data_IF_100222931748
#
_entry.id   IF_100222931748
#
_cell.length_a   1.000
_cell.length_b   1.000
_cell.length_c   1.000
_cell.angle_alpha   90.00
_cell.angle_beta   90.00
_cell.angle_gamma   90.00
#
_symmetry.space_group_name_H-M   'P 1'
#
loop_
_entity.id
_entity.type
_entity.pdbx_description
1 polymer ?
#
# COMPACT_ATOMS: atom_id res chain seq x y z
N UNK A 1 -19.91 55.03 2.06
CA UNK A 1 -19.78 53.33 1.98
C UNK A 1 -20.28 52.75 2.68
N UNK A 2 -21.27 52.95 2.52
CA UNK A 2 -22.87 51.93 2.46
C UNK A 2 -22.64 51.02 1.78
N UNK A 3 -22.58 50.52 0.73
CA UNK A 3 -23.00 49.54 -0.13
C UNK A 3 -22.17 48.52 -0.11
N UNK A 4 -20.93 47.96 0.52
CA UNK A 4 -20.47 46.49 0.42
C UNK A 4 -21.30 45.61 1.34
N UNK A 5 -22.23 45.12 0.06
CA UNK A 5 -22.64 43.77 0.41
C UNK A 5 -22.10 42.84 0.78
N UNK A 6 -21.81 42.33 1.85
CA UNK A 6 -21.03 40.70 2.68
C UNK A 6 -21.66 39.95 1.97
N UNK A 7 -21.45 39.84 0.72
CA UNK A 7 -22.09 38.01 0.35
C UNK A 7 -21.10 37.06 1.25
N UNK A 8 -21.62 36.49 2.11
CA UNK A 8 -20.95 34.81 2.88
C UNK A 8 -21.49 33.87 1.84
N UNK A 9 -20.46 33.71 1.34
CA UNK A 9 -20.32 32.43 0.37
C UNK A 9 -19.87 31.81 1.25
N UNK A 10 -20.80 29.94 1.66
CA UNK A 10 -21.10 28.78 2.65
C UNK A 10 -20.00 28.28 0.99
N UNK A 11 -19.30 27.45 1.36
CA UNK A 11 -18.45 26.43 0.73
C UNK A 11 -18.54 24.99 1.39
N UNK A 12 -18.75 23.85 0.56
CA UNK A 12 -18.61 22.56 1.15
C UNK A 12 -17.52 21.61 0.65
N UNK A 13 -16.34 21.16 1.54
CA UNK A 13 -15.24 20.34 0.92
C UNK A 13 -15.40 19.45 0.56
N UNK A 14 -15.38 18.76 -0.31
CA UNK A 14 -15.53 17.17 -1.04
C UNK A 14 -14.23 17.12 -1.30
N UNK A 15 -14.42 15.67 -1.33
CA UNK A 15 -12.65 14.73 -1.90
C UNK A 15 -13.41 14.36 -3.52
N UNK A 16 -12.87 14.27 -4.33
CA UNK A 16 -13.12 13.74 -5.91
C UNK A 16 -13.53 12.73 -6.28
N UNK A 17 -13.72 12.11 -6.31
CA UNK A 17 -13.80 10.38 -6.65
C UNK A 17 -12.72 10.16 -7.53
N UNK A 18 -12.27 11.28 -8.78
CA UNK A 18 -11.48 11.31 -9.62
C UNK A 18 -10.01 11.63 -9.64
N UNK A 19 -10.19 12.50 -8.27
CA UNK A 19 -9.10 13.68 -8.16
C UNK A 19 -8.90 14.08 -6.72
N UNK A 20 -7.39 14.27 -6.24
CA UNK A 20 -6.51 13.81 -5.27
C UNK A 20 -6.54 15.23 -4.45
N UNK A 21 -7.58 16.24 -5.66
CA UNK A 21 -8.03 17.53 -5.00
C UNK A 21 -9.26 17.45 -4.50
N UNK A 22 -9.08 18.57 -2.59
CA UNK A 22 -9.88 19.01 -2.17
C UNK A 22 -10.65 19.70 -2.69
N UNK A 23 -12.02 19.43 -2.92
CA UNK A 23 -12.34 20.60 -3.58
C UNK A 23 -13.64 21.21 -3.33
N UNK A 24 -13.55 22.91 -2.92
CA UNK A 24 -14.17 23.79 -2.78
C UNK A 24 -15.53 24.39 -3.30
N UNK A 25 -16.89 23.35 -3.10
CA UNK A 25 -17.64 23.21 -4.12
C UNK A 25 -18.78 24.62 -3.05
N UNK A 26 -19.70 25.52 -3.91
CA UNK A 26 -20.57 25.85 -3.33
C UNK A 26 -21.72 25.20 -2.57
N UNK A 27 -21.78 25.67 -1.24
CA UNK A 27 -23.27 24.87 -0.34
C UNK A 27 -24.06 24.78 -0.78
N UNK A 28 -24.36 23.45 -1.30
CA UNK A 28 -25.40 23.07 -1.80
C UNK A 28 -26.62 22.43 -1.01
N UNK A 29 -27.41 23.05 -0.25
CA UNK A 29 -28.22 22.08 0.58
C UNK A 29 -28.82 20.99 0.07
N UNK A 30 -28.32 19.93 -0.75
CA UNK A 30 -28.92 18.75 -1.23
C UNK A 30 -27.65 18.07 -0.39
N UNK A 31 -27.65 17.39 0.35
CA UNK A 31 -27.26 16.02 0.64
C UNK A 31 -26.91 15.15 -0.60
N UNK A 32 -26.11 14.66 -0.75
CA UNK A 32 -26.11 13.30 -1.97
C UNK A 32 -27.04 12.00 -1.64
N UNK A 33 -27.99 12.13 -0.31
CA UNK A 33 -28.75 11.13 0.40
C UNK A 33 -30.31 11.58 0.25
N UNK A 34 -30.12 12.63 -0.74
CA UNK A 34 -31.93 13.37 -1.01
C UNK A 34 -32.79 12.84 -1.68
N UNK A 35 -33.91 12.62 -1.44
CA UNK A 35 -34.90 11.50 -2.90
C UNK A 35 -35.13 13.17 -3.80
N UNK A 36 -34.37 13.91 -3.82
CA UNK A 36 -34.81 15.00 -5.07
C UNK A 36 -34.80 14.79 -6.47
N UNK A 37 -33.37 13.74 -6.39
CA UNK A 37 -33.55 12.89 -8.25
C UNK A 37 -34.26 12.36 -8.29
N UNK A 38 -35.02 11.24 -7.30
CA UNK A 38 -35.80 10.27 -7.47
C UNK A 38 -37.30 11.07 -7.81
N UNK A 39 -37.84 12.04 -7.18
CA UNK A 39 -38.71 12.69 -7.81
C UNK A 39 -38.16 13.37 -8.95
N UNK A 40 -37.49 14.03 -8.93
CA UNK A 40 -37.59 13.87 -10.57
C UNK A 40 -36.80 13.72 -11.44
N UNK A 41 -37.18 12.20 -11.42
CA UNK A 41 -37.08 11.36 -11.99
C UNK A 41 -38.20 10.47 -12.58
N UNK A 42 -39.00 10.71 -11.76
CA UNK A 42 -40.41 10.22 -11.48
C UNK A 42 -41.80 11.49 -12.46
N UNK A 43 -41.51 12.38 -12.24
CA UNK A 43 -42.14 13.34 -12.50
C UNK A 43 -41.90 14.27 -13.46
N UNK A 44 -40.68 13.96 -14.31
CA UNK A 44 -39.96 14.47 -15.64
C UNK A 44 -39.41 13.24 -16.08
N UNK A 45 -40.29 13.22 -17.97
CA UNK A 45 -40.23 12.06 -18.75
C UNK A 45 -39.13 12.62 -19.66
N UNK A 46 -38.04 13.24 -19.15
CA UNK A 46 -36.26 13.37 -19.71
C UNK A 46 -35.43 12.27 -19.79
N UNK A 47 -35.07 12.13 -20.58
CA UNK A 47 -34.02 11.33 -21.22
C UNK A 47 -32.50 11.73 -20.49
N UNK A 48 -32.52 11.78 -19.60
CA UNK A 48 -30.51 12.12 -19.02
C UNK A 48 -29.33 11.14 -19.82
N UNK A 49 -28.61 11.92 -20.49
CA UNK A 49 -27.74 11.36 -21.11
C UNK A 49 -26.64 10.48 -19.40
N UNK A 50 -26.78 11.15 -18.67
CA UNK A 50 -26.14 10.45 -17.20
C UNK A 50 -26.51 9.66 -16.69
N UNK A 51 -26.58 8.16 -16.54
CA UNK A 51 -26.51 7.27 -15.81
C UNK A 51 -26.03 8.22 -14.37
N UNK A 52 -27.45 7.42 -13.48
CA UNK A 52 -26.17 7.59 -12.02
C UNK A 52 -25.66 6.89 -11.83
N UNK A 53 -24.49 7.63 -11.53
CA UNK A 53 -23.20 6.49 -10.69
C UNK A 53 -23.60 6.58 -9.65
N UNK A 54 -24.18 5.18 -9.07
CA UNK A 54 -24.76 5.22 -7.60
C UNK A 54 -23.48 5.54 -6.62
N UNK A 55 -23.66 5.38 -5.80
CA UNK A 55 -22.60 5.97 -4.51
C UNK A 55 -21.79 4.80 -4.19
N UNK A 56 -21.91 3.81 -4.95
CA UNK A 56 -21.33 2.78 -4.58
C UNK A 56 -20.34 2.01 -5.70
N UNK A 57 -20.36 3.18 -6.95
CA UNK A 57 -19.69 2.73 -8.17
C UNK A 57 -17.79 3.27 -7.93
N UNK A 58 -16.99 2.68 -7.84
CA UNK A 58 -15.65 3.00 -7.19
C UNK A 58 -14.86 2.86 -9.42
N UNK A 59 -14.97 4.02 -9.92
CA UNK A 59 -14.45 4.09 -11.63
C UNK A 59 -13.02 4.04 -11.55
N UNK A 60 -12.43 3.25 -10.51
CA UNK A 60 -10.82 3.55 -10.79
C UNK A 60 -10.20 2.12 -12.17
N UNK A 61 -11.56 0.87 -12.07
CA UNK A 61 -11.09 -0.14 -12.94
C UNK A 61 -12.31 0.03 -13.72
N UNK A 62 -12.40 -1.25 -14.89
CA UNK A 62 -13.55 -1.73 -15.34
C UNK A 62 -14.63 -2.59 -14.72
N UNK A 63 -14.95 -2.00 -13.32
CA UNK A 63 -15.34 -2.77 -12.32
C UNK A 63 -17.16 -2.20 -12.58
N UNK A 64 -17.83 -3.43 -12.71
CA UNK A 64 -19.02 -3.18 -13.27
C UNK A 64 -19.42 -3.40 -14.99
N UNK A 65 -17.94 -3.57 -15.66
CA UNK A 65 -18.20 -3.83 -16.98
C UNK A 65 -18.53 -5.53 -17.32
N UNK A 66 -18.96 -5.88 -18.23
CA UNK A 66 -19.31 -6.69 -18.28
C UNK A 66 -18.53 -7.59 -19.38
N UNK A 67 -17.65 -8.33 -19.10
CA UNK A 67 -16.52 -9.17 -19.26
C UNK A 67 -16.71 -10.14 -19.73
N UNK A 68 -16.85 -10.81 -21.14
CA UNK A 68 -16.86 -12.45 -21.61
C UNK A 68 -16.29 -13.40 -21.03
N UNK A 69 -16.98 -14.50 -20.51
CA UNK A 69 -16.01 -15.74 -20.27
C UNK A 69 -15.41 -16.30 -21.53
N UNK A 70 -14.25 -17.26 -21.26
CA UNK A 70 -13.72 -17.88 -22.19
C UNK A 70 -13.38 -17.37 -23.37
N UNK A 71 -12.90 -16.02 -23.12
CA UNK A 71 -12.15 -15.26 -24.31
C UNK A 71 -10.73 -15.69 -24.85
N UNK A 72 -10.02 -16.19 -23.97
CA UNK A 72 -8.98 -16.41 -24.21
C UNK A 72 -8.63 -17.90 -24.16
N UNK A 73 -9.46 -18.77 -24.13
CA UNK A 73 -9.23 -20.19 -24.11
C UNK A 73 -7.73 -21.13 -25.06
N UNK A 74 -7.34 -21.53 -23.93
CA UNK A 74 -5.94 -22.21 -24.58
C UNK A 74 -4.42 -21.14 -24.33
N UNK A 75 -4.93 -20.05 -23.93
CA UNK A 75 -3.52 -19.41 -23.64
C UNK A 75 -3.38 -19.61 -22.15
N UNK A 76 -1.91 -19.76 -22.21
CA UNK A 76 -1.12 -19.92 -20.77
C UNK A 76 -0.59 -18.34 -20.09
N UNK A 77 -1.02 -18.76 -18.54
CA UNK A 77 -0.78 -17.66 -17.62
C UNK A 77 0.09 -17.82 -16.62
N UNK A 78 1.07 -17.56 -16.04
CA UNK A 78 1.78 -17.50 -14.84
C UNK A 78 1.87 -16.26 -13.97
N UNK A 79 2.14 -16.70 -12.55
CA UNK A 79 2.15 -15.40 -11.84
C UNK A 79 3.42 -15.81 -10.52
N UNK A 80 4.13 -14.96 -10.42
CA UNK A 80 4.94 -15.02 -9.10
C UNK A 80 4.46 -13.63 -8.12
N UNK A 81 5.17 -13.92 -6.68
CA UNK A 81 5.55 -13.00 -5.96
C UNK A 81 6.79 -13.19 -5.64
N UNK A 82 7.52 -11.75 -5.51
CA UNK A 82 9.11 -11.66 -5.53
C UNK A 82 9.01 -10.72 -4.88
N UNK A 83 10.38 -10.50 -3.91
CA UNK A 83 10.52 -9.25 -3.31
C UNK A 83 9.94 -9.28 -1.51
N UNK A 84 10.27 -8.43 -1.02
CA UNK A 84 9.80 -7.81 0.39
C UNK A 84 8.02 -8.36 -0.02
N UNK A 85 7.63 -9.02 1.40
CA UNK A 85 6.08 -9.23 1.39
C UNK A 85 5.38 -7.90 1.79
N UNK A 86 4.35 -8.03 1.14
CA UNK A 86 3.39 -6.46 1.44
C UNK A 86 1.79 -6.84 1.81
N UNK A 87 0.95 -7.11 2.80
CA UNK A 87 -0.07 -7.29 2.96
C UNK A 87 -1.35 -6.95 1.39
N UNK A 88 -1.94 -7.99 1.40
CA UNK A 88 -2.76 -7.10 0.31
C UNK A 88 -2.25 -8.15 -1.21
N UNK A 89 -0.97 -9.09 -1.38
CA UNK A 89 -0.54 -9.61 -2.64
C UNK A 89 -1.59 -11.02 -2.56
N UNK A 90 -1.58 -11.54 -1.79
CA UNK A 90 -2.60 -12.52 -1.56
C UNK A 90 -4.10 -12.38 -2.39
N UNK A 91 -4.99 -10.88 -2.30
CA UNK A 91 -5.92 -10.60 -2.68
C UNK A 91 -5.39 -10.34 -4.16
N UNK A 92 -4.68 -9.68 -5.02
CA UNK A 92 -3.94 -9.43 -6.26
C UNK A 92 -3.72 -10.96 -7.13
N UNK A 93 -3.49 -11.88 -5.69
CA UNK A 93 -2.79 -13.15 -6.50
C UNK A 93 -4.31 -14.18 -6.38
N UNK A 94 -4.95 -13.78 -6.37
CA UNK A 94 -6.29 -14.16 -6.37
C UNK A 94 -7.41 -14.22 -7.29
N UNK A 95 -7.40 -12.43 -7.34
CA UNK A 95 -7.87 -11.87 -8.60
C UNK A 95 -7.76 -12.14 -10.00
N UNK A 96 -6.14 -12.25 -9.75
CA UNK A 96 -5.91 -13.01 -11.18
C UNK A 96 -6.04 -14.39 -11.67
N UNK A 97 -5.85 -15.07 -10.58
CA UNK A 97 -5.75 -16.64 -10.79
C UNK A 97 -7.60 -16.65 -11.34
N UNK A 98 -8.69 -16.01 -10.22
CA UNK A 98 -9.80 -15.83 -10.50
C UNK A 98 -10.06 -15.03 -11.87
N UNK A 99 -9.72 -14.63 -12.34
CA UNK A 99 -9.52 -13.68 -13.46
C UNK A 99 -9.14 -14.60 -14.80
N UNK A 100 -8.04 -15.11 -14.71
CA UNK A 100 -7.36 -15.98 -15.90
C UNK A 100 -8.13 -17.40 -16.09
N UNK A 101 -8.75 -17.75 -15.09
CA UNK A 101 -9.54 -19.12 -15.35
C UNK A 101 -10.54 -18.58 -16.04
N UNK A 102 -11.94 -17.35 -15.66
CA UNK A 102 -12.73 -16.58 -16.04
C UNK A 102 -12.56 -16.98 -17.37
N UNK A 103 -11.32 -16.24 -18.14
CA UNK A 103 -11.17 -15.95 -19.45
C UNK A 103 -11.00 -17.04 -20.15
N UNK A 104 -11.02 -18.14 -19.40
CA UNK A 104 -10.11 -19.95 -19.97
C UNK A 104 -8.97 -19.57 -20.13
N UNK A 105 -8.42 -18.98 -19.71
CA UNK A 105 -6.27 -19.30 -19.82
C UNK A 105 -6.55 -20.62 -18.64
N UNK A 106 -5.25 -21.04 -19.17
CA UNK A 106 -4.86 -21.95 -17.83
C UNK A 106 -3.25 -21.47 -17.42
N UNK A 107 -3.39 -21.24 -15.65
CA UNK A 107 -3.17 -20.33 -14.98
C UNK A 107 -1.95 -21.22 -14.21
N UNK A 108 -1.10 -20.59 -13.78
CA UNK A 108 -0.28 -21.36 -13.42
C UNK A 108 0.54 -20.46 -11.93
N UNK A 109 1.09 -21.02 -10.73
CA UNK A 109 2.03 -20.52 -9.78
C UNK A 109 2.96 -20.18 -9.84
N UNK A 110 3.91 -19.84 -9.68
CA UNK A 110 5.56 -19.85 -9.89
C UNK A 110 5.79 -19.47 -8.06
N UNK A 111 6.19 -20.55 -6.91
CA UNK A 111 6.16 -20.70 -5.96
C UNK A 111 7.64 -20.59 -5.54
N UNK A 112 8.29 -19.24 -4.78
CA UNK A 112 9.51 -19.03 -4.35
C UNK A 112 10.12 -17.64 -5.47
N UNK A 113 9.25 -17.47 -5.61
CA UNK A 113 9.32 -16.11 -6.59
C UNK A 113 10.27 -16.66 -7.51
N UNK A 114 11.37 -15.49 -8.31
CA UNK A 114 11.94 -16.03 -9.12
C UNK A 114 12.95 -16.98 -9.10
N UNK A 115 13.22 -17.40 -7.92
CA UNK A 115 13.71 -18.75 -7.44
C UNK A 115 13.37 -19.78 -7.77
N UNK A 116 11.89 -19.71 -7.62
CA UNK A 116 11.30 -20.92 -8.03
C UNK A 116 11.30 -21.18 -9.25
N UNK A 117 11.16 -20.12 -10.13
CA UNK A 117 11.25 -19.67 -11.62
C UNK A 117 12.36 -20.46 -12.31
N UNK A 118 13.42 -20.28 -11.83
CA UNK A 118 15.16 -20.81 -12.37
C UNK A 118 15.04 -22.11 -11.60
N UNK A 119 14.44 -22.37 -10.40
CA UNK A 119 14.60 -24.43 -9.77
C UNK A 119 13.64 -25.31 -10.84
N UNK A 120 12.63 -24.30 -11.10
CA UNK A 120 11.28 -24.55 -12.19
C UNK A 120 10.88 -26.35 -11.49
N UNK A 121 10.15 -27.05 -12.50
CA UNK A 121 9.78 -28.65 -11.92
C UNK A 121 8.55 -28.30 -10.84
N UNK A 122 9.05 -28.70 -9.44
CA UNK A 122 7.94 -28.78 -8.33
C UNK A 122 7.19 -27.18 -8.02
N UNK A 123 8.22 -26.40 -8.45
CA UNK A 123 7.64 -24.94 -8.16
C UNK A 123 6.43 -24.24 -9.19
N UNK A 124 6.51 -24.66 -10.02
CA UNK A 124 5.37 -24.27 -11.19
C UNK A 124 4.46 -25.34 -11.11
N UNK A 125 3.52 -24.67 -10.71
CA UNK A 125 2.38 -25.87 -10.21
C UNK A 125 1.02 -24.70 -10.60
N UNK A 126 -0.27 -25.90 -11.54
CA UNK A 126 -1.03 -25.47 -12.43
C UNK A 126 -2.14 -24.82 -10.77
N UNK A 127 -2.87 -23.77 -11.19
CA UNK A 127 -3.38 -23.09 -10.43
C UNK A 127 -4.88 -23.31 -10.43
N UNK A 128 -5.93 -23.85 -9.50
CA UNK A 128 -6.95 -23.92 -10.00
C UNK A 128 -8.43 -23.24 -9.04
N UNK A 129 -9.54 -22.94 -8.92
CA UNK A 129 -10.45 -21.97 -8.81
C UNK A 129 -9.91 -21.88 -7.18
N UNK A 130 -10.12 -23.95 -6.53
CA UNK A 130 -10.01 -23.49 -5.18
C UNK A 130 -8.63 -23.37 -4.56
N UNK A 131 -7.61 -23.40 -5.44
CA UNK A 131 -6.12 -22.78 -4.80
C UNK A 131 -6.05 -21.52 -4.48
N UNK A 132 -6.99 -20.65 -4.39
CA UNK A 132 -6.95 -19.11 -3.91
C UNK A 132 -8.37 -19.21 -2.95
N UNK A 133 -9.05 -20.18 -2.81
CA UNK A 133 -9.98 -20.09 -1.87
C UNK A 133 -9.72 -19.90 -0.77
N UNK A 134 -10.03 -19.36 0.15
CA UNK A 134 -10.14 -18.27 1.96
C UNK A 134 -8.71 -17.85 1.70
N UNK A 135 -7.94 -17.00 1.03
CA UNK A 135 -6.82 -16.59 0.75
C UNK A 135 -6.44 -14.93 1.14
N UNK A 136 -7.52 -14.23 0.96
CA UNK A 136 -8.10 -12.71 0.67
C UNK A 136 -7.33 -11.96 1.94
N UNK A 137 -7.72 -12.84 3.07
CA UNK A 137 -7.74 -12.28 4.06
C UNK A 137 -6.57 -12.31 5.04
N UNK A 138 -5.50 -13.39 4.17
CA UNK A 138 -3.98 -14.03 4.90
C UNK A 138 -2.84 -12.94 4.27
N UNK A 139 -2.29 -13.25 5.48
CA UNK A 139 -1.15 -11.72 5.48
C UNK A 139 0.27 -12.80 4.44
N UNK A 140 1.55 -12.03 4.22
CA UNK A 140 2.55 -12.44 3.30
C UNK A 140 1.88 -13.11 2.12
N UNK A 141 2.47 -14.47 1.16
CA UNK A 141 2.19 -14.94 0.19
C UNK A 141 2.28 -16.36 0.10
N UNK A 142 0.89 -16.68 -0.15
CA UNK A 142 0.43 -18.28 -0.13
C UNK A 142 1.79 -18.90 -1.34
N UNK A 143 2.43 -18.31 -1.94
CA UNK A 143 3.26 -19.09 -2.68
C UNK A 143 4.23 -18.54 -2.73
N UNK A 144 5.27 -17.93 -1.52
CA UNK A 144 5.99 -17.60 -1.29
C UNK A 144 6.93 -16.77 -2.07
N UNK A 145 8.00 -15.55 -1.63
CA UNK A 145 8.38 -15.27 -1.94
C UNK A 145 9.90 -15.01 -1.51
N UNK A 146 11.02 -15.06 -2.83
CA UNK A 146 12.08 -14.84 -2.58
C UNK A 146 12.84 -14.19 -3.44
N UNK A 147 14.11 -13.41 -2.87
CA UNK A 147 15.29 -12.93 -3.67
C UNK A 147 16.32 -14.19 -4.40
N UNK A 148 16.15 -14.32 -5.50
CA UNK A 148 16.55 -14.46 -6.35
C UNK A 148 18.34 -14.22 -6.59
N UNK A 149 19.09 -14.63 -6.30
CA UNK A 149 20.77 -14.31 -6.62
C UNK A 149 21.05 -14.86 -7.97
N UNK A 150 20.14 -16.04 -8.17
CA UNK A 150 20.82 -16.56 -9.70
C UNK A 150 19.86 -15.54 -10.66
N UNK A 151 19.15 -15.68 -10.84
CA UNK A 151 17.86 -14.70 -11.53
C UNK A 151 19.14 -13.16 -12.06
N UNK A 152 19.71 -13.05 -11.64
CA UNK A 152 20.66 -11.32 -11.14
C UNK A 152 21.40 -11.88 -12.28
N UNK A 153 21.81 -12.99 -12.53
CA UNK A 153 22.77 -13.83 -13.49
C UNK A 153 22.13 -14.12 -15.12
N UNK A 154 22.97 -13.57 -16.22
CA UNK A 154 22.16 -14.31 -17.45
C UNK A 154 21.81 -15.74 -17.51
N UNK A 155 22.82 -16.49 -16.78
CA UNK A 155 22.12 -17.70 -16.66
C UNK A 155 21.18 -18.77 -16.26
N UNK A 156 21.02 -17.90 -14.69
CA UNK A 156 20.08 -18.02 -14.10
C UNK A 156 18.26 -17.84 -15.18
N UNK A 157 18.40 -16.60 -16.04
CA UNK A 157 17.86 -16.07 -16.79
C UNK A 157 17.37 -16.89 -17.83
N UNK A 158 18.33 -17.86 -18.46
CA UNK A 158 18.63 -18.56 -19.08
C UNK A 158 17.30 -20.15 -18.89
N UNK A 159 17.78 -20.24 -17.66
CA UNK A 159 17.14 -21.54 -17.11
C UNK A 159 15.18 -21.28 -16.57
N UNK A 160 15.59 -19.69 -16.39
CA UNK A 160 14.03 -19.65 -16.04
C UNK A 160 13.11 -19.50 -17.35
N UNK A 161 13.97 -18.82 -18.55
CA UNK A 161 12.94 -19.09 -20.13
C UNK A 161 12.83 -20.48 -20.68
N UNK A 162 14.22 -21.38 -20.26
CA UNK A 162 13.68 -23.03 -20.39
C UNK A 162 12.91 -23.52 -19.72
N UNK A 163 12.08 -23.15 -18.33
CA UNK A 163 11.37 -23.26 -17.85
C UNK A 163 9.48 -22.91 -17.85
N UNK A 164 9.92 -21.76 -18.03
CA UNK A 164 8.60 -21.37 -18.99
C UNK A 164 7.86 -21.92 -19.73
N UNK A 165 9.10 -22.30 -20.82
CA UNK A 165 8.72 -22.59 -22.61
C UNK A 165 7.97 -23.86 -22.25
N UNK A 166 8.88 -24.82 -21.09
CA UNK A 166 8.41 -26.22 -20.95
C UNK A 166 7.34 -26.44 -21.12
N UNK A 167 6.36 -25.38 -20.67
CA UNK A 167 5.33 -25.32 -20.33
C UNK A 167 3.85 -24.33 -21.02
N UNK A 168 4.84 -24.07 -21.99
CA UNK A 168 4.27 -23.15 -23.27
C UNK A 168 3.80 -21.73 -22.23
N UNK A 169 4.59 -21.07 -21.23
CA UNK A 169 4.09 -20.08 -20.43
C UNK A 169 4.38 -18.62 -21.09
N UNK A 170 4.40 -17.61 -21.50
CA UNK A 170 4.65 -16.26 -22.41
C UNK A 170 3.55 -15.54 -21.68
N UNK A 171 3.03 -14.92 -21.08
CA UNK A 171 2.12 -14.19 -20.14
C UNK A 171 2.59 -14.40 -18.47
N UNK A 172 3.43 -13.40 -17.95
CA UNK A 172 3.47 -13.62 -16.45
C UNK A 172 3.09 -12.37 -15.74
N UNK A 173 2.81 -12.59 -14.60
CA UNK A 173 2.10 -11.71 -13.84
C UNK A 173 2.71 -11.73 -12.78
N UNK A 174 3.79 -10.45 -12.18
CA UNK A 174 4.99 -10.03 -11.41
C UNK A 174 4.20 -9.16 -10.27
N UNK A 175 4.15 -9.82 -9.36
CA UNK A 175 3.75 -8.90 -7.98
C UNK A 175 4.85 -8.64 -7.07
N UNK A 176 5.40 -7.41 -6.82
CA UNK A 176 6.72 -7.16 -6.56
C UNK A 176 7.08 -5.38 -6.15
N UNK A 177 7.58 -5.76 -5.21
CA UNK A 177 8.61 -4.20 -5.54
C UNK A 177 9.42 -3.80 -6.66
N UNK A 178 9.88 -2.83 -6.35
CA UNK A 178 11.17 -2.04 -7.63
C UNK A 178 11.82 -3.05 -7.93
N UNK A 179 12.29 -3.84 -7.47
CA UNK A 179 13.59 -4.98 -7.87
C UNK A 179 13.07 -6.04 -8.30
N UNK A 180 11.46 -6.45 -7.86
CA UNK A 180 10.79 -7.27 -8.57
C UNK A 180 10.67 -7.08 -9.85
N UNK A 181 10.05 -5.64 -10.26
CA UNK A 181 9.67 -4.98 -11.55
C UNK A 181 11.01 -4.75 -12.35
N UNK A 182 11.81 -4.26 -12.20
CA UNK A 182 13.39 -4.57 -12.69
C UNK A 182 13.50 -5.62 -13.19
N UNK A 183 14.00 -6.39 -12.18
CA UNK A 183 14.19 -8.09 -12.86
C UNK A 183 13.28 -8.60 -14.00
N UNK A 184 12.32 -8.03 -13.89
CA UNK A 184 10.96 -8.87 -14.59
C UNK A 184 11.00 -7.88 -16.29
N UNK A 185 11.10 -6.49 -16.21
CA UNK A 185 11.98 -5.51 -17.46
C UNK A 185 12.99 -6.01 -17.87
N UNK A 186 13.87 -6.18 -17.91
CA UNK A 186 15.23 -6.79 -18.05
C UNK A 186 14.96 -8.62 -18.50
N UNK A 187 14.17 -9.31 -18.42
CA UNK A 187 14.12 -10.69 -18.45
C UNK A 187 12.87 -10.79 -19.75
N UNK A 188 12.37 -9.26 -20.06
CA UNK A 188 11.68 -8.93 -21.57
C UNK A 188 12.48 -8.29 -22.07
N UNK A 189 13.23 -8.07 -21.64
CA UNK A 189 14.18 -7.07 -22.94
C UNK A 189 14.96 -7.86 -23.40
N UNK A 190 15.89 -9.36 -22.08
CA UNK A 190 16.54 -10.24 -22.70
C UNK A 190 15.71 -11.06 -23.56
N UNK A 191 14.64 -11.96 -23.73
CA UNK A 191 14.04 -12.72 -23.88
C UNK A 191 14.81 -13.40 -25.20
N UNK A 192 14.49 -11.99 -26.61
CA UNK A 192 14.83 -12.63 -27.96
C UNK A 192 16.33 -13.16 -27.84
N UNK A 193 17.23 -12.83 -27.16
CA UNK A 193 18.53 -13.25 -26.96
C UNK A 193 18.57 -14.91 -26.32
N UNK A 194 17.98 -14.55 -25.56
CA UNK A 194 17.56 -16.31 -24.57
C UNK A 194 17.20 -16.93 -25.15
N UNK A 195 16.30 -16.95 -26.16
CA UNK A 195 15.42 -17.73 -27.17
C UNK A 195 16.96 -18.47 -28.27
N UNK A 196 17.62 -17.03 -28.87
CA UNK A 196 18.64 -17.93 -29.60
C UNK A 196 19.53 -18.68 -28.77
N UNK A 197 19.85 -18.14 -27.79
CA UNK A 197 20.84 -19.24 -27.20
C UNK A 197 20.52 -20.48 -26.72
N UNK A 198 18.88 -20.58 -26.11
CA UNK A 198 18.45 -21.72 -26.11
C UNK A 198 18.31 -22.42 -27.22
N UNK A 199 17.99 -22.14 -28.49
CA UNK A 199 18.01 -22.71 -29.67
C UNK A 199 19.51 -23.48 -30.30
N UNK A 200 20.11 -22.50 -30.06
CA UNK A 200 21.99 -22.76 -30.09
C UNK A 200 22.12 -24.10 -29.50
N UNK A 201 22.04 -23.94 -28.13
CA UNK A 201 22.23 -25.12 -27.00
C UNK A 201 21.46 -26.44 -27.60
N UNK A 202 20.37 -26.50 -28.63
CA UNK A 202 19.47 -27.46 -28.62
C UNK A 202 18.47 -27.61 -27.60
N UNK A 203 18.53 -27.12 -26.66
CA UNK A 203 17.20 -26.97 -25.45
C UNK A 203 15.86 -26.65 -25.98
N UNK A 204 15.71 -26.09 -26.85
CA UNK A 204 14.36 -25.76 -27.68
C UNK A 204 14.42 -25.64 -29.09
N UNK A 205 12.95 -26.48 -29.48
CA UNK A 205 13.20 -26.36 -30.59
C UNK A 205 12.91 -24.97 -31.61
N UNK A 206 13.33 -24.68 -32.79
CA UNK A 206 13.81 -23.21 -33.96
C UNK A 206 11.55 -22.96 -33.61
N UNK A 207 11.35 -24.26 -33.87
CA UNK A 207 9.74 -23.64 -34.08
C UNK A 207 9.20 -23.21 -32.76
N UNK A 208 9.55 -23.60 -31.48
CA UNK A 208 8.83 -23.28 -30.83
C UNK A 208 9.36 -21.74 -30.22
N UNK A 209 10.60 -21.29 -30.50
CA UNK A 209 11.30 -20.03 -30.35
C UNK A 209 10.60 -18.98 -31.25
N UNK A 210 10.53 -19.38 -32.43
CA UNK A 210 9.25 -18.65 -33.16
C UNK A 210 7.99 -18.39 -32.80
N UNK A 211 7.50 -19.51 -32.41
CA UNK A 211 6.35 -19.42 -31.82
C UNK A 211 5.56 -18.47 -30.39
N UNK A 212 6.99 -18.59 -29.67
CA UNK A 212 6.86 -17.24 -28.94
C UNK A 212 8.00 -16.74 -28.84
N UNK A 213 8.02 -15.72 -29.84
CA UNK A 213 9.29 -14.44 -29.71
C UNK A 213 8.98 -13.34 -28.58
N UNK A 214 8.27 -13.24 -28.09
CA UNK A 214 7.76 -11.79 -27.15
C UNK A 214 7.82 -12.91 -25.73
N UNK A 215 8.07 -11.94 -24.83
CA UNK A 215 6.99 -12.56 -23.18
C UNK A 215 6.19 -11.07 -23.34
N UNK A 216 5.17 -11.52 -22.56
CA UNK A 216 4.40 -10.23 -22.13
C UNK A 216 4.38 -10.55 -20.62
N UNK A 217 4.45 -9.33 -19.97
CA UNK A 217 4.61 -9.01 -18.79
C UNK A 217 3.99 -7.64 -18.07
N UNK A 218 2.77 -8.58 -17.20
CA UNK A 218 2.40 -7.12 -16.32
C UNK A 218 2.93 -6.97 -14.65
N UNK A 219 3.08 -5.84 -14.25
CA UNK A 219 3.54 -5.97 -13.04
C UNK A 219 2.98 -5.12 -12.16
N UNK A 220 2.40 -5.76 -10.98
CA UNK A 220 1.76 -5.21 -9.92
C UNK A 220 2.38 -5.09 -8.81
N UNK A 221 2.32 -3.58 -8.26
CA UNK A 221 3.65 -2.99 -7.20
C UNK A 221 2.93 -3.08 -5.91
N UNK A 222 3.57 -4.60 -5.59
CA UNK A 222 3.42 -4.98 -3.76
C UNK A 222 4.60 -4.45 -3.28
N UNK A 223 4.65 -3.11 -2.40
CA UNK A 223 5.16 -2.46 -1.71
C UNK A 223 4.45 -2.00 -0.44
N UNK A 224 4.72 -1.95 0.84
CA UNK A 224 4.36 -0.86 1.64
C UNK A 224 4.97 0.47 1.87
N UNK A 225 6.53 0.31 1.24
CA UNK A 225 7.11 1.90 1.24
C UNK A 225 6.14 3.19 0.44
N UNK A 226 5.40 2.98 -0.49
CA UNK A 226 5.09 3.95 -1.14
C UNK A 226 5.82 4.59 -1.77
N UNK A 227 6.93 3.68 -2.90
CA UNK A 227 8.25 4.67 -3.06
C UNK A 227 8.28 4.23 -4.81
N UNK A 228 7.08 3.57 -5.15
CA UNK A 228 6.65 3.70 -6.60
C UNK A 228 6.48 4.42 -7.67
N UNK A 229 7.47 5.23 -8.73
CA UNK A 229 6.71 6.29 -9.58
C UNK A 229 5.25 6.24 -10.21
N UNK A 230 4.43 6.83 -10.54
CA UNK A 230 3.50 6.30 -11.48
C UNK A 230 2.01 5.96 -11.11
N UNK A 231 2.28 5.54 -9.74
CA UNK A 231 1.06 4.58 -8.78
C UNK A 231 1.30 5.50 -8.00
N UNK A 232 -0.08 5.60 -7.46
CA UNK A 232 -0.46 6.66 -5.86
C UNK A 232 -0.40 5.88 -4.93
N UNK A 233 -0.61 4.96 -4.52
CA UNK A 233 -0.49 4.11 -3.82
C UNK A 233 -0.42 2.65 -4.51
N UNK A 234 0.66 1.91 -3.81
CA UNK A 234 1.18 0.53 -3.41
C UNK A 234 0.56 -0.58 -2.54
N UNK A 235 0.31 -1.66 -3.08
CA UNK A 235 -0.21 -2.93 -2.76
C UNK A 235 0.32 -2.84 -1.30
N UNK A 236 -0.42 -2.79 0.15
CA UNK A 236 0.34 -2.69 1.23
C UNK A 236 0.48 -1.86 2.21
N UNK A 237 0.77 -0.69 1.19
CA UNK A 237 1.10 0.76 1.88
C UNK A 237 -0.40 1.13 2.97
N UNK A 238 -1.82 1.07 2.89
CA UNK A 238 -2.49 1.29 3.80
C UNK A 238 -2.76 0.27 4.51
N UNK A 239 -2.43 -0.62 4.74
CA UNK A 239 -2.03 -1.83 5.76
C UNK A 239 -0.90 -1.49 6.95
N UNK A 240 0.09 -1.11 5.95
CA UNK A 240 1.32 -0.75 7.13
C UNK A 240 1.19 0.66 8.08
N UNK A 241 0.24 1.58 6.98
CA UNK A 241 0.12 2.86 7.78
C UNK A 241 -1.08 2.35 9.01
N UNK A 242 -1.83 1.70 9.10
CA UNK A 242 -2.81 1.26 9.98
C UNK A 242 -1.93 0.55 11.14
N UNK A 243 -1.16 -0.13 10.90
CA UNK A 243 -0.01 -0.89 11.72
C UNK A 243 0.65 -0.02 12.53
N UNK A 244 1.19 1.35 11.66
CA UNK A 244 1.80 2.37 12.47
C UNK A 244 1.34 3.23 13.55
N UNK A 245 0.08 3.10 13.13
CA UNK A 245 -1.31 4.05 13.95
C UNK A 245 -1.89 3.16 15.07
N UNK A 246 -2.33 2.11 15.14
CA UNK A 246 -2.29 1.24 15.80
C UNK A 246 -1.42 1.12 16.89
N UNK A 247 0.25 0.97 16.86
CA UNK A 247 1.32 0.90 17.65
C UNK A 247 1.90 2.65 18.22
N UNK A 248 1.11 3.69 17.41
CA UNK A 248 1.82 5.03 17.77
C UNK A 248 0.16 5.11 19.13
N UNK A 249 -0.91 4.55 18.94
CA UNK A 249 -1.95 4.61 19.91
C UNK A 249 -1.91 3.45 21.12
N UNK A 250 -1.56 2.45 20.95
CA UNK A 250 -0.88 1.49 21.68
C UNK A 250 0.16 2.16 23.03
N UNK A 251 1.18 3.24 21.85
CA UNK A 251 2.43 3.12 22.63
C UNK A 251 1.43 4.48 23.49
N UNK A 252 1.21 5.79 23.15
CA UNK A 252 0.18 7.06 23.45
C UNK A 252 -0.25 6.60 24.62
N UNK A 253 -1.49 5.45 24.66
CA UNK A 253 -2.18 4.63 25.60
C UNK A 253 -1.11 4.49 27.20
N UNK A 254 -0.21 4.01 27.03
CA UNK A 254 0.37 3.85 28.06
C UNK A 254 1.22 4.82 28.40
N UNK A 255 2.10 5.70 27.55
CA UNK A 255 2.79 6.84 27.72
C UNK A 255 1.42 7.74 29.29
N UNK A 256 0.34 7.85 28.27
CA UNK A 256 -0.86 8.65 29.21
C UNK A 256 -0.83 7.68 30.62
N UNK A 257 -0.96 6.50 30.61
CA UNK A 257 -1.10 5.53 31.44
C UNK A 257 0.14 5.26 32.60
N UNK A 258 1.32 5.53 31.93
CA UNK A 258 2.25 6.31 33.27
C UNK A 258 1.99 7.14 34.48
N UNK A 259 1.11 7.52 34.46
CA UNK A 259 0.33 8.35 35.77
C UNK A 259 0.36 7.40 37.01
N UNK A 260 1.27 7.25 38.01
CA UNK A 260 1.61 6.41 38.88
C UNK A 260 0.61 7.58 39.98
N UNK A 261 -0.56 6.95 40.01
CA UNK A 261 -1.68 6.55 40.47
C UNK A 261 -3.28 7.01 40.71
N UNK A 262 -3.95 6.36 41.21
CA UNK A 262 -5.33 6.22 41.69
C UNK A 262 -5.46 6.67 42.95
N UNK A 263 -6.40 8.01 43.22
CA UNK A 263 -6.51 8.58 43.95
C UNK A 263 -7.71 9.45 43.58
N UNK A 264 -8.62 9.63 43.45
CA UNK A 264 -9.65 10.93 43.39
C UNK A 264 -9.14 12.24 44.12
N UNK A 265 -8.76 13.33 43.74
CA UNK A 265 -9.31 14.48 44.18
C UNK A 265 -8.65 15.59 43.09
N UNK A 266 -9.90 16.19 42.09
CA UNK A 266 -8.98 17.28 40.83
C UNK A 266 -7.98 17.22 40.03
N UNK A 267 -8.32 17.41 39.35
CA UNK A 267 -7.66 17.76 37.93
C UNK A 267 -6.05 17.12 37.13
N UNK A 268 -6.26 16.72 36.30
CA UNK A 268 -5.74 15.73 35.16
C UNK A 268 -4.20 16.82 35.13
N UNK A 269 -3.14 15.94 35.70
CA UNK A 269 -1.62 16.15 34.87
C UNK A 269 -1.13 15.36 34.02
N UNK A 270 -0.71 15.58 32.72
CA UNK A 270 -0.18 14.85 31.45
C UNK A 270 1.14 15.37 31.70
N UNK A 271 2.08 14.50 32.56
CA UNK A 271 3.37 14.19 32.47
C UNK A 271 3.79 13.92 30.76
N UNK A 272 4.24 14.35 30.05
CA UNK A 272 5.09 14.36 28.54
C UNK A 272 6.36 13.33 28.64
N UNK A 273 6.32 12.23 28.09
CA UNK A 273 7.13 11.14 27.90
C UNK A 273 6.92 11.33 26.10
N UNK A 274 7.92 11.65 25.85
CA UNK A 274 8.24 11.28 24.60
C UNK A 274 8.98 9.84 24.30
N UNK A 275 8.21 9.71 22.88
CA UNK A 275 8.55 8.18 22.29
C UNK A 275 9.20 8.64 21.22
N UNK A 276 10.27 8.10 20.91
CA UNK A 276 10.52 8.08 18.86
C UNK A 276 10.03 6.87 18.59
N UNK A 277 9.56 6.77 17.40
CA UNK A 277 9.14 5.49 16.45
C UNK A 277 9.62 5.47 15.18
N UNK A 278 10.24 4.21 15.19
CA UNK A 278 11.31 4.41 13.71
C UNK A 278 10.41 3.64 13.01
N UNK A 279 10.08 4.20 11.83
CA UNK A 279 8.84 3.91 10.58
C UNK A 279 9.83 3.17 9.30
N UNK A 280 9.27 2.50 7.99
CA UNK A 280 9.77 1.44 7.29
C UNK A 280 9.40 2.92 6.38
N UNK A 281 10.24 2.69 4.98
CA UNK A 281 10.07 3.76 3.73
C UNK A 281 11.24 3.60 2.86
N UNK A 282 12.56 3.37 3.65
CA UNK A 282 13.95 3.19 3.38
C UNK A 282 13.93 4.77 2.86
N UNK A 283 13.73 5.64 1.61
CA UNK A 283 14.43 6.79 0.83
C UNK A 283 12.81 7.27 0.45
N UNK A 284 11.56 6.81 1.19
CA UNK A 284 10.67 7.97 1.16
C UNK A 284 9.89 7.84 2.32
N UNK A 285 9.29 8.81 2.77
CA UNK A 285 9.17 9.47 4.31
C UNK A 285 7.32 9.16 4.11
N UNK A 286 6.85 8.72 2.85
CA UNK A 286 5.15 8.69 3.00
C UNK A 286 4.65 8.34 4.22
N UNK A 287 5.30 6.90 4.61
CA UNK A 287 4.58 6.61 5.86
C UNK A 287 5.04 7.07 7.23
N UNK A 288 6.09 7.59 6.91
CA UNK A 288 6.29 8.56 8.32
C UNK A 288 5.07 10.40 8.59
N UNK A 289 5.09 10.68 7.04
CA UNK A 289 4.56 11.92 7.42
C UNK A 289 2.95 11.62 7.18
N UNK A 290 2.50 10.62 6.20
CA UNK A 290 1.11 10.33 6.98
C UNK A 290 0.67 10.37 8.44
N UNK A 291 1.67 9.06 8.72
CA UNK A 291 1.51 8.42 9.84
C UNK A 291 1.46 9.94 11.03
N UNK A 292 2.41 10.56 11.02
CA UNK A 292 3.08 11.68 11.60
C UNK A 292 1.73 12.48 11.57
N UNK A 293 1.04 13.25 10.58
CA UNK A 293 -0.11 13.61 10.39
C UNK A 293 -1.27 12.90 10.58
N UNK A 294 -0.93 11.83 10.78
CA UNK A 294 -2.80 11.11 11.59
C UNK A 294 -2.70 10.87 12.95
N UNK A 295 -1.56 11.16 13.39
CA UNK A 295 -0.78 10.82 14.85
C UNK A 295 -1.12 11.94 16.10
N UNK A 296 -0.87 13.20 15.11
CA UNK A 296 -0.74 14.49 15.47
C UNK A 296 1.26 14.70 16.03
N UNK A 297 1.92 13.65 15.09
CA UNK A 297 3.11 13.97 15.88
C UNK A 297 3.70 15.46 15.93
N UNK A 298 4.56 15.48 16.67
CA UNK A 298 4.77 17.29 16.97
C UNK A 298 6.19 16.81 16.33
N UNK A 299 6.89 16.34 15.72
CA UNK A 299 7.85 16.18 14.80
C UNK A 299 7.92 14.86 13.95
N UNK A 300 8.51 15.36 12.00
CA UNK A 300 8.84 13.99 11.81
C UNK A 300 10.18 14.44 11.07
N UNK A 301 10.64 12.76 10.96
CA UNK A 301 11.99 13.55 10.04
C UNK A 301 11.55 12.33 8.86
N UNK A 302 11.78 12.86 7.94
CA UNK A 302 11.87 12.39 6.35
C UNK A 302 12.53 12.97 5.61
N UNK A 303 13.06 11.88 4.55
CA UNK A 303 14.29 11.70 4.10
C UNK A 303 14.45 12.86 2.90
N UNK A 304 13.11 13.24 2.68
CA UNK A 304 12.42 14.41 1.22
C UNK A 304 13.04 15.61 1.84
N UNK A 305 12.90 15.58 3.41
CA UNK A 305 13.29 17.26 3.92
C UNK A 305 14.16 17.36 5.47
N UNK A 306 15.53 16.96 5.53
CA UNK A 306 15.93 16.65 6.39
C UNK A 306 16.21 17.75 6.66
N UNK A 307 16.02 17.74 8.34
CA UNK A 307 16.00 18.72 9.07
C UNK A 307 17.42 19.78 9.10
N UNK A 308 17.40 20.97 9.60
CA UNK A 308 18.72 21.46 9.88
C UNK A 308 19.44 21.79 10.53
N UNK A 309 20.65 22.09 10.69
CA UNK A 309 21.83 21.60 11.35
C UNK A 309 21.51 22.24 12.78
N UNK A 310 20.88 22.86 13.41
CA UNK A 310 20.40 23.30 14.84
C UNK A 310 19.44 22.57 15.38
N UNK A 311 18.79 22.01 14.80
CA UNK A 311 17.33 20.84 14.65
C UNK A 311 17.05 20.50 16.06
N UNK A 312 18.49 20.27 16.85
CA UNK A 312 18.55 19.48 18.01
C UNK A 312 18.13 20.79 19.12
N UNK A 313 18.86 21.63 19.12
CA UNK A 313 18.50 23.45 19.67
C UNK A 313 17.30 23.54 19.65
N UNK A 314 16.66 22.96 18.28
CA UNK A 314 14.71 23.86 18.35
C UNK A 314 13.84 23.14 19.01
N UNK A 315 13.95 21.72 18.78
CA UNK A 315 13.61 20.31 19.78
C UNK A 315 13.90 20.92 21.18
N UNK A 316 14.80 20.81 21.95
CA UNK A 316 15.06 20.65 22.79
C UNK A 316 14.10 22.56 23.64
N UNK A 317 14.30 23.64 22.68
CA UNK A 317 13.32 25.03 23.19
C UNK A 317 11.88 24.61 23.31
N UNK A 318 11.30 23.77 22.22
CA UNK A 318 10.09 23.47 21.99
C UNK A 318 9.68 22.45 22.81
N UNK A 319 10.59 21.05 23.52
CA UNK A 319 10.16 20.51 24.70
C UNK A 319 10.22 21.18 25.80
N UNK A 320 10.88 22.59 25.70
CA UNK A 320 10.57 23.12 27.72
C UNK A 320 9.72 23.85 27.06
N UNK A 321 9.31 24.44 26.16
CA UNK A 321 8.14 25.93 25.96
C UNK A 321 6.83 24.85 25.95
N UNK A 322 6.25 23.41 25.74
CA UNK A 322 5.62 22.75 25.84
C UNK A 322 5.25 22.33 27.39
N UNK A 323 6.41 22.75 28.34
CA UNK A 323 6.25 22.55 30.03
C UNK A 323 5.98 24.14 30.38
N UNK A 324 5.76 25.15 29.80
CA UNK A 324 5.65 26.48 30.40
C UNK A 324 3.77 26.73 30.64
N UNK A 325 2.93 25.77 29.75
CA UNK A 325 1.78 26.43 29.66
C UNK A 325 0.83 26.20 30.95
N UNK A 326 1.97 25.07 32.26
CA UNK A 326 0.91 24.71 33.32
C UNK A 326 1.19 25.40 34.42
N UNK A 327 0.84 26.44 35.39
CA UNK A 327 1.40 26.44 36.42
C UNK A 327 0.51 26.18 37.33
N UNK A 328 1.01 25.72 38.73
CA UNK A 328 0.26 25.76 39.79
C UNK A 328 0.77 26.37 41.32
N UNK A 329 -0.08 26.52 41.87
CA UNK A 329 0.57 27.33 43.40
C UNK A 329 0.96 26.24 44.37
N UNK A 330 1.34 26.50 45.58
CA UNK A 330 1.57 25.88 46.46
C UNK A 330 0.41 26.13 46.98
N UNK A 331 0.29 25.71 48.74
CA UNK A 331 -0.19 26.17 49.77
C UNK A 331 -0.80 27.72 50.57
N UNK A 332 1.10 27.35 50.22
CA UNK A 332 1.32 29.26 50.43
C UNK A 332 1.89 30.51 49.44
N UNK A 333 0.86 29.97 48.34
CA UNK A 333 0.39 30.96 47.22
C UNK A 333 2.08 31.27 46.56
N UNK A 334 2.76 30.31 46.61
CA UNK A 334 4.44 30.42 45.84
C UNK A 334 4.34 30.12 44.25
N UNK A 335 4.32 30.21 43.33
CA UNK A 335 4.31 29.35 41.83
C UNK A 335 5.36 28.36 42.00
N UNK A 336 4.85 27.23 41.99
CA UNK A 336 5.70 25.71 41.60
C UNK A 336 5.87 25.99 40.61
N UNK A 337 7.53 26.44 40.20
CA UNK A 337 7.80 26.11 38.69
C UNK A 337 8.16 25.07 38.13
N UNK A 338 8.07 24.99 37.03
CA UNK A 338 8.51 23.86 36.09
C UNK A 338 10.16 22.98 36.36
N UNK A 339 10.35 24.45 36.58
CA UNK A 339 12.42 23.75 36.66
C UNK A 339 12.45 23.22 38.26
N UNK A 340 11.69 23.42 39.68
CA UNK A 340 11.92 22.84 40.52
C UNK A 340 11.10 21.31 40.77
N UNK A 341 10.14 21.23 40.23
CA UNK A 341 9.77 19.53 39.95
C UNK A 341 10.46 19.12 39.08
N UNK A 342 11.19 19.41 38.00
CA UNK A 342 12.34 19.06 37.07
C UNK A 342 13.61 18.73 37.98
N UNK A 343 14.14 19.61 38.26
CA UNK A 343 15.31 19.49 38.68
C UNK A 343 15.29 18.07 40.44
N UNK A 344 13.45 17.92 40.53
CA UNK A 344 13.35 17.38 41.91
C UNK A 344 13.47 16.04 40.77
N UNK A 345 12.81 15.68 40.19
CA UNK A 345 12.48 14.64 39.29
C UNK A 345 14.17 13.92 38.55
N UNK A 346 14.74 14.71 37.84
CA UNK A 346 16.13 14.37 37.46
C UNK A 346 17.52 13.80 38.89
N UNK A 347 17.23 14.92 39.43
CA UNK A 347 18.08 14.62 40.89
C UNK A 347 17.61 13.27 41.81
N UNK A 348 16.35 13.44 41.76
CA UNK A 348 15.63 11.97 42.54
C UNK A 348 15.49 10.81 41.97
N UNK A 349 15.01 10.56 40.43
CA UNK A 349 14.56 10.02 39.52
C UNK A 349 14.86 9.90 38.34
N UNK A 350 15.99 10.43 37.79
CA UNK A 350 16.42 9.74 36.66
C UNK A 350 15.44 9.38 35.64
N UNK A 351 14.99 9.95 34.61
CA UNK A 351 14.09 10.01 33.80
C UNK A 351 14.37 9.80 32.61
N UNK A 352 14.07 8.62 31.86
CA UNK A 352 13.99 7.85 30.66
C UNK A 352 13.42 7.87 29.67
N UNK A 353 14.28 8.07 27.97
CA UNK A 353 13.70 8.10 26.65
C UNK A 353 13.72 6.59 26.52
N UNK A 354 12.81 6.24 25.90
CA UNK A 354 12.42 4.79 24.97
C UNK A 354 12.18 5.35 23.27
N UNK A 355 12.75 4.66 22.92
CA UNK A 355 12.97 3.91 21.53
C UNK A 355 12.26 2.81 21.23
N UNK A 356 11.19 2.91 20.35
CA UNK A 356 10.47 2.05 19.53
C UNK A 356 10.53 1.68 18.45
N UNK A 357 11.30 0.79 17.79
CA UNK A 357 11.26 0.29 16.36
C UNK A 357 10.64 -0.86 15.80
N UNK A 358 9.42 -0.35 15.26
CA UNK A 358 8.38 -1.10 14.68
C UNK A 358 8.84 -1.96 14.30
N UNK A 359 9.95 -2.13 13.44
CA UNK A 359 10.34 -3.54 12.08
C UNK A 359 9.67 -3.81 11.19
N UNK A 360 9.19 -5.12 10.94
CA UNK A 360 8.60 -6.25 10.67
C UNK A 360 6.79 -5.94 11.06
N UNK A 361 6.78 -5.41 11.85
CA UNK A 361 5.02 -5.40 12.57
C UNK A 361 4.59 -4.92 11.52
N UNK A 362 5.23 -3.78 10.89
CA UNK A 362 4.45 -3.06 9.66
C UNK A 362 3.97 -3.76 8.33
N UNK A 363 4.61 -4.94 8.32
CA UNK A 363 4.19 -6.23 7.21
C UNK A 363 3.24 -6.99 7.63
N UNK A 364 3.23 -6.93 8.85
CA UNK A 364 2.51 -7.96 9.46
C UNK A 364 0.90 -7.76 10.15
N UNK A 365 -0.11 -9.03 9.84
CA UNK A 365 -0.93 -9.05 10.21
C UNK A 365 -2.31 -9.08 9.01
N UNK A 366 -3.13 -8.92 8.99
CA UNK A 366 -4.28 -9.04 8.20
C UNK A 366 -4.50 -7.86 7.34
N UNK A 367 -4.51 -8.06 6.20
CA UNK A 367 -4.42 -7.10 5.24
C UNK A 367 -5.52 -5.80 5.65
N UNK A 368 -5.44 -4.87 4.98
CA UNK A 368 -6.82 -3.80 5.45
C UNK A 368 -8.12 -3.64 4.21
N UNK A 369 -9.05 -3.63 4.31
CA UNK A 369 -10.08 -3.74 3.85
C UNK A 369 -9.60 -2.95 2.43
N UNK A 370 -8.82 -1.53 2.79
CA UNK A 370 -8.72 -0.97 1.07
C UNK A 370 -7.29 -1.83 0.39
N UNK A 371 -6.54 -2.64 1.25
CA UNK A 371 -5.27 -3.79 0.30
C UNK A 371 -6.25 -4.56 -0.17
N UNK A 372 -7.29 -5.30 -0.02
CA UNK A 372 -8.01 -6.09 0.00
C UNK A 372 -8.36 -6.08 -1.32
N UNK A 373 -9.24 -4.77 -1.75
CA UNK A 373 -9.98 -4.31 -2.22
C UNK A 373 -9.08 -3.65 -3.79
N UNK A 374 -8.08 -2.90 -3.12
CA UNK A 374 -6.89 -2.57 -4.19
C UNK A 374 -6.02 -3.71 -5.16
N UNK A 375 -5.87 -4.75 -4.05
CA UNK A 375 -5.32 -5.94 -4.67
C UNK A 375 -6.23 -6.65 -5.77
N UNK A 376 -7.61 -7.03 -5.39
CA UNK A 376 -8.52 -7.70 -6.57
C UNK A 376 -8.83 -6.88 -7.67
N UNK A 377 -8.88 -5.28 -7.09
CA UNK A 377 -8.75 -4.64 -8.39
C UNK A 377 -7.56 -4.51 -9.88
N UNK A 378 -6.84 -4.51 -8.85
CA UNK A 378 -5.32 -4.63 -9.07
C UNK A 378 -5.09 -5.89 -10.39
N UNK A 379 -5.37 -6.88 -9.53
CA UNK A 379 -5.21 -8.21 -10.12
C UNK A 379 -6.14 -8.58 -11.42
N UNK A 380 -6.87 -8.04 -11.42
CA UNK A 380 -8.49 -8.40 -12.26
C UNK A 380 -8.17 -7.73 -13.25
N UNK A 381 -7.44 -6.42 -13.40
CA UNK A 381 -7.47 -5.09 -14.57
C UNK A 381 -5.62 -5.54 -15.22
N UNK A 382 -4.59 -6.11 -14.39
CA UNK A 382 -3.38 -7.27 -14.86
C UNK A 382 -3.78 -8.19 -16.26
N UNK A 383 -5.20 -8.96 -15.88
CA UNK A 383 -5.25 -10.31 -16.67
C UNK A 383 -5.92 -9.43 -17.81
N UNK A 384 -7.18 -8.48 -17.48
CA UNK A 384 -7.78 -7.92 -18.51
C UNK A 384 -6.54 -6.82 -19.88
N UNK A 385 -5.58 -6.21 -18.56
CA UNK A 385 -4.28 -5.55 -19.94
C UNK A 385 -3.95 -6.37 -20.46
N UNK A 386 -3.30 -7.54 -19.86
CA UNK A 386 -2.48 -8.56 -20.48
C UNK A 386 -3.20 -9.41 -21.95
N UNK A 387 -4.44 -9.77 -21.32
CA UNK A 387 -5.59 -10.20 -22.64
C UNK A 387 -5.08 -9.16 -23.84
N UNK A 388 -5.61 -7.80 -23.80
CA UNK A 388 -4.99 -7.04 -24.72
C UNK A 388 -3.59 -7.32 -25.51
N UNK A 389 -2.95 -7.56 -24.63
CA UNK A 389 -1.32 -7.48 -25.04
C UNK A 389 -1.29 -9.36 -26.31
N UNK A 390 -2.32 -10.10 -25.71
CA UNK A 390 -2.30 -12.08 -26.35
C UNK A 390 -3.00 -11.66 -28.10
N UNK A 391 -3.98 -10.58 -28.35
CA UNK A 391 -4.24 -9.87 -29.12
C UNK A 391 -3.11 -9.48 -30.53
#
# INVERSE_FOLDING_TARGET
LADSVVRTRSVEMSLSKNERTVELSPFLKSSPSVPLVERLLDECSIEFPFKRTNSAICNLTRDGEHVRPHLHKGRVLAMLTSGGDSPGMNAALRAVCRMGLYLGCQVYFIHEGYQGMVDGDRYIREATWNSVSDIIQKSGTIIGSARSKDFRTRQGRLKAAENLLKRNITNLVCIGGDGSLTGANTFRQEWPELLGELVEKGRISAEKAKQFPNINIVGLVGSIDNDFCGTDMTIGTDTALHRIIEAVDAVQSTAQSHQRWVLFIFRMKVKYVSFVIEVMGRHCGYLALVAALASEADWAFIPEWPPPADWRDILCTRMQQAREQEGAVDRDGNPITSNMIRDLVVDRLHYDTRVTVLGHVQRGGNPSAFDRLLGSRMGAEAVLGMAQLMI
#
